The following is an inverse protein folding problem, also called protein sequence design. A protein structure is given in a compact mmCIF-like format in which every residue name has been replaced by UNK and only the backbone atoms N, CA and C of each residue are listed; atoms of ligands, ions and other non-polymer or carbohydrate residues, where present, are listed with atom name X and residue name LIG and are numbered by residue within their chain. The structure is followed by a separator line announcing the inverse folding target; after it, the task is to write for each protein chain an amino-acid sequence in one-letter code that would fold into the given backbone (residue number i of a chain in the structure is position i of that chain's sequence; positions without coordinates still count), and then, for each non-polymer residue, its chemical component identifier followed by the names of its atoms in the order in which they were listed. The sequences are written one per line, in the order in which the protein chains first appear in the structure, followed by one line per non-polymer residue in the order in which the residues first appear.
data_IF_841884526227
#
_entry.id   IF_841884526227
#
_cell.length_a   1.000
_cell.length_b   1.000
_cell.length_c   1.000
_cell.angle_alpha   90.00
_cell.angle_beta   90.00
_cell.angle_gamma   90.00
#
_symmetry.space_group_name_H-M   'P 1'
#
loop_
_entity.id
_entity.type
_entity.pdbx_description
1 polymer ?
#
# COMPACT_ATOMS: atom_id res chain seq x y z
N UNK A 1 22.15 29.26 56.26
CA UNK A 1 21.24 28.01 55.87
C UNK A 1 21.56 28.72 54.45
N UNK A 2 21.28 27.33 53.27
CA UNK A 2 20.98 25.77 53.48
C UNK A 2 21.92 25.17 52.94
N UNK A 3 22.39 24.01 52.53
CA UNK A 3 22.27 22.85 52.53
C UNK A 3 22.40 22.17 51.00
N UNK A 4 23.38 21.19 50.75
CA UNK A 4 23.09 20.01 49.32
C UNK A 4 23.17 18.66 49.79
N UNK A 5 22.13 18.18 48.94
CA UNK A 5 22.35 17.00 48.81
C UNK A 5 21.03 16.41 47.65
N UNK A 6 21.44 16.07 46.01
CA UNK A 6 21.74 14.53 46.09
C UNK A 6 20.48 13.87 46.37
N UNK A 7 19.45 13.39 45.22
CA UNK A 7 19.38 12.24 45.09
C UNK A 7 18.51 11.66 43.59
N UNK A 8 18.69 10.91 42.80
CA UNK A 8 17.66 10.22 41.77
C UNK A 8 16.64 10.54 41.27
N UNK A 9 16.34 9.90 39.61
CA UNK A 9 16.04 9.00 39.10
C UNK A 9 16.86 8.40 37.42
N UNK A 10 17.19 7.63 37.51
CA UNK A 10 17.84 6.69 36.02
C UNK A 10 16.79 7.37 35.22
N UNK A 11 16.53 7.55 34.16
CA UNK A 11 15.57 6.60 33.05
C UNK A 11 16.90 6.52 31.43
N UNK A 12 17.12 5.31 31.42
CA UNK A 12 17.67 5.10 30.20
C UNK A 12 16.64 4.86 29.41
N UNK A 13 15.63 5.89 28.93
CA UNK A 13 14.88 5.81 28.04
C UNK A 13 14.94 6.99 26.94
N UNK A 14 15.88 7.47 26.93
CA UNK A 14 16.39 8.04 25.94
C UNK A 14 16.55 8.48 24.49
N UNK A 15 17.41 6.61 24.22
CA UNK A 15 17.89 6.38 23.30
C UNK A 15 16.67 5.63 22.12
N UNK A 16 15.27 5.11 22.76
CA UNK A 16 14.25 4.74 22.44
C UNK A 16 13.26 5.90 21.28
N UNK A 17 13.12 6.53 22.18
CA UNK A 17 12.55 8.36 21.95
C UNK A 17 12.80 8.87 20.43
N UNK A 18 14.55 8.81 20.20
CA UNK A 18 15.66 9.55 19.63
C UNK A 18 15.15 8.88 18.21
N UNK A 19 15.03 7.38 18.26
CA UNK A 19 14.69 6.98 16.65
C UNK A 19 13.19 6.97 16.29
N UNK A 20 12.25 7.52 16.92
CA UNK A 20 10.77 7.67 16.62
C UNK A 20 11.37 9.08 16.31
N UNK A 21 11.72 10.19 16.69
CA UNK A 21 12.03 11.41 16.60
C UNK A 21 12.66 11.97 14.73
N UNK A 22 13.71 10.65 14.45
CA UNK A 22 14.12 10.79 13.36
C UNK A 22 12.98 10.43 11.96
N UNK A 23 12.09 9.59 12.35
CA UNK A 23 11.01 9.47 11.00
C UNK A 23 10.57 10.50 10.62
N UNK A 24 10.24 11.84 11.59
CA UNK A 24 9.11 12.49 11.64
C UNK A 24 9.17 13.42 10.27
N UNK A 25 8.30 13.38 9.18
CA UNK A 25 8.39 13.71 8.26
C UNK A 25 7.20 15.41 8.92
N UNK A 26 8.11 16.72 8.67
CA UNK A 26 6.89 17.91 8.40
C UNK A 26 5.53 17.88 7.32
N UNK A 27 4.61 17.85 7.46
CA UNK A 27 3.78 18.14 6.73
C UNK A 27 2.80 19.34 6.66
N UNK A 28 2.84 20.47 6.03
CA UNK A 28 2.43 21.76 6.01
C UNK A 28 0.62 21.55 5.10
N UNK A 29 -0.34 22.00 6.04
CA UNK A 29 -1.53 22.00 4.93
C UNK A 29 -2.29 22.97 5.85
N UNK A 30 -2.84 23.37 4.79
CA UNK A 30 -3.53 24.36 4.82
C UNK A 30 -5.12 24.06 5.19
N UNK A 31 -5.32 24.67 6.59
CA UNK A 31 -6.72 24.38 6.72
C UNK A 31 -7.51 25.57 7.26
N UNK A 32 -8.97 25.31 7.35
CA UNK A 32 -9.99 26.82 7.37
C UNK A 32 -9.62 27.16 8.89
N UNK A 33 -9.52 28.67 9.76
CA UNK A 33 -9.71 28.74 10.43
C UNK A 33 -10.95 27.74 11.48
N UNK A 34 -12.09 27.57 11.14
CA UNK A 34 -13.03 26.50 11.68
C UNK A 34 -12.82 25.15 11.46
N UNK A 35 -12.32 24.77 11.07
CA UNK A 35 -11.29 23.44 10.96
C UNK A 35 -10.22 23.43 12.19
N UNK A 36 -9.44 24.65 11.96
CA UNK A 36 -8.57 24.36 13.31
C UNK A 36 -9.35 24.31 14.60
N UNK A 37 -10.32 25.28 14.67
CA UNK A 37 -10.74 25.17 15.94
C UNK A 37 -11.30 23.70 16.43
N UNK A 38 -12.39 23.15 15.18
CA UNK A 38 -13.00 21.70 15.60
C UNK A 38 -11.74 20.95 15.91
N UNK A 39 -10.62 20.67 15.26
CA UNK A 39 -9.44 19.98 15.75
C UNK A 39 -8.88 20.02 17.10
N UNK A 40 -9.01 21.65 17.45
CA UNK A 40 -8.16 21.83 18.65
C UNK A 40 -9.14 21.60 20.11
N UNK A 41 -10.47 21.65 19.55
CA UNK A 41 -11.49 20.95 20.18
C UNK A 41 -11.36 19.15 20.56
N UNK A 42 -11.52 18.64 19.36
CA UNK A 42 -11.12 17.46 19.33
C UNK A 42 -10.10 16.67 20.00
N UNK A 43 -8.85 16.91 19.80
CA UNK A 43 -7.51 17.14 20.50
C UNK A 43 -7.83 17.27 22.33
N UNK A 44 -8.61 18.23 22.52
CA UNK A 44 -8.41 18.56 23.51
C UNK A 44 -9.36 17.07 24.56
N UNK A 45 -10.74 16.82 23.75
CA UNK A 45 -10.95 16.16 24.12
C UNK A 45 -10.37 14.06 24.09
N UNK A 46 -9.32 14.11 23.44
CA UNK A 46 -8.89 12.76 22.97
C UNK A 46 -7.50 12.90 24.20
N UNK A 47 -7.43 14.20 25.28
CA UNK A 47 -6.09 14.05 26.02
C UNK A 47 -4.86 14.10 24.82
N UNK A 48 -5.01 14.72 23.45
CA UNK A 48 -4.16 14.21 22.56
C UNK A 48 -3.31 15.45 22.09
N UNK A 49 -2.28 16.15 22.16
CA UNK A 49 -1.90 17.00 21.28
C UNK A 49 -2.38 16.98 20.17
N UNK A 50 -2.32 18.55 19.71
CA UNK A 50 -3.18 18.54 17.69
C UNK A 50 -2.01 17.63 17.05
N UNK A 51 -0.73 18.07 17.09
CA UNK A 51 -0.33 17.18 16.16
C UNK A 51 -0.39 15.24 16.11
N UNK A 52 -0.06 14.60 17.43
CA UNK A 52 -1.01 13.28 17.60
C UNK A 52 -2.16 13.09 17.39
N UNK A 53 -2.84 13.78 17.22
CA UNK A 53 -4.84 13.66 16.95
C UNK A 53 -4.82 13.89 15.81
N UNK A 54 -4.12 14.89 14.85
CA UNK A 54 -3.97 14.55 13.63
C UNK A 54 -3.29 12.94 12.66
N UNK A 55 -2.34 13.10 13.88
CA UNK A 55 -1.16 11.67 12.90
C UNK A 55 -2.15 10.31 13.24
N UNK A 56 -2.80 10.02 14.51
CA UNK A 56 -3.64 8.78 14.98
C UNK A 56 -4.97 9.02 13.89
N UNK A 57 -5.39 10.44 13.33
CA UNK A 57 -6.41 10.09 12.24
C UNK A 57 -5.89 9.47 10.86
N UNK A 58 -4.85 10.05 10.44
CA UNK A 58 -3.56 9.65 9.46
C UNK A 58 -3.30 8.26 9.39
N UNK A 59 -3.11 7.69 10.51
CA UNK A 59 -2.75 6.24 10.83
C UNK A 59 -3.83 5.47 10.45
N UNK A 60 -5.20 5.99 11.06
CA UNK A 60 -5.98 4.90 10.57
C UNK A 60 -7.33 5.09 9.09
N UNK A 61 -7.04 6.31 8.48
CA UNK A 61 -7.42 6.54 6.99
C UNK A 61 -6.59 6.45 5.90
N UNK A 62 -5.60 6.38 6.53
CA UNK A 62 -4.02 6.57 5.54
C UNK A 62 -3.88 4.89 5.68
N UNK A 63 -4.05 3.68 4.91
CA UNK A 63 -4.22 1.80 4.76
C UNK A 63 -2.42 2.30 4.56
N UNK A 64 -1.34 1.56 5.30
CA UNK A 64 -0.28 1.33 4.68
C UNK A 64 -0.22 0.52 3.21
N UNK A 65 0.35 1.14 2.47
CA UNK A 65 0.73 0.97 0.83
C UNK A 65 0.99 -0.78 1.12
N UNK A 66 1.13 -1.35 2.29
CA UNK A 66 1.71 -2.95 1.95
C UNK A 66 0.36 -3.21 2.24
N UNK A 67 -0.80 -2.79 2.32
CA UNK A 67 -2.52 -3.63 2.39
C UNK A 67 -2.88 -3.66 1.01
N UNK A 68 -1.75 -3.12 0.12
CA UNK A 68 -2.43 -3.62 -1.44
C UNK A 68 -1.85 -5.03 -1.63
N UNK A 69 -1.64 -5.61 -1.13
CA UNK A 69 -1.80 -7.28 -0.90
C UNK A 69 -2.90 -7.72 -1.13
N UNK A 70 -3.42 -7.69 -2.17
CA UNK A 70 -5.01 -8.81 -2.71
C UNK A 70 -6.26 -8.90 -1.11
N UNK A 71 -6.93 -8.01 -1.01
CA UNK A 71 -7.83 -8.71 -0.53
C UNK A 71 -8.52 -9.12 -1.35
N UNK A 72 -7.83 -10.85 -0.90
CA UNK A 72 -8.58 -12.15 -2.29
C UNK A 72 -10.25 -12.36 -1.77
N UNK A 73 -10.94 -11.12 -2.43
CA UNK A 73 -12.48 -12.06 -1.61
C UNK A 73 -12.78 -13.34 -1.91
N UNK A 74 -13.41 -13.62 -1.32
CA UNK A 74 -13.45 -15.37 -1.06
C UNK A 74 -14.34 -15.22 -2.74
N UNK A 75 -14.27 -15.93 -3.67
CA UNK A 75 -14.37 -16.32 -4.69
C UNK A 75 -16.01 -16.89 -4.90
N UNK A 76 -17.22 -16.29 -4.99
CA UNK A 76 -18.57 -16.72 -4.76
C UNK A 76 -18.80 -17.92 -5.28
N UNK A 77 -19.52 -19.02 -5.08
CA UNK A 77 -19.69 -20.07 -5.85
C UNK A 77 -20.48 -19.72 -7.30
N UNK A 78 -20.89 -18.31 -7.50
CA UNK A 78 -21.73 -18.07 -8.68
C UNK A 78 -20.17 -17.48 -9.63
N UNK A 79 -19.84 -17.07 -8.66
CA UNK A 79 -18.13 -16.13 -9.82
C UNK A 79 -17.49 -17.08 -10.11
N UNK A 80 -17.59 -18.13 -9.44
CA UNK A 80 -16.69 -19.88 -10.12
C UNK A 80 -17.51 -20.35 -10.95
N UNK A 81 -18.28 -20.23 -10.83
CA UNK A 81 -19.52 -20.50 -12.15
C UNK A 81 -19.57 -20.13 -13.70
N UNK A 82 -19.72 -18.30 -13.51
CA UNK A 82 -19.11 -17.92 -14.88
C UNK A 82 -17.79 -17.87 -15.06
N UNK A 83 -16.90 -17.84 -14.42
CA UNK A 83 -15.29 -18.61 -14.39
C UNK A 83 -15.29 -19.52 -15.68
N UNK A 84 -16.25 -20.75 -15.04
CA UNK A 84 -15.92 -22.10 -15.77
C UNK A 84 -16.95 -22.08 -16.92
N UNK A 85 -17.58 -21.42 -17.42
CA UNK A 85 -18.77 -20.79 -18.55
C UNK A 85 -17.53 -20.11 -19.61
N UNK A 86 -17.15 -19.05 -18.85
CA UNK A 86 -16.24 -18.38 -19.89
C UNK A 86 -14.97 -19.62 -20.13
N UNK A 87 -14.76 -20.46 -19.39
CA UNK A 87 -13.61 -21.28 -20.06
C UNK A 87 -14.14 -22.33 -21.23
N UNK A 88 -15.04 -22.76 -20.79
CA UNK A 88 -15.51 -23.99 -21.51
C UNK A 88 -15.65 -23.59 -22.78
N UNK A 89 -16.47 -22.15 -22.92
CA UNK A 89 -16.36 -21.60 -24.45
C UNK A 89 -15.51 -21.35 -24.75
N UNK A 90 -14.01 -20.76 -24.69
CA UNK A 90 -12.84 -21.02 -24.91
C UNK A 90 -12.35 -22.28 -25.30
N UNK A 91 -12.28 -23.28 -24.56
CA UNK A 91 -12.08 -24.51 -24.63
C UNK A 91 -12.96 -25.37 -26.16
N UNK A 92 -13.82 -24.67 -26.08
CA UNK A 92 -15.09 -25.25 -27.31
C UNK A 92 -14.76 -24.10 -28.74
N UNK A 93 -14.05 -23.43 -28.35
CA UNK A 93 -13.79 -23.12 -29.40
C UNK A 93 -12.64 -23.04 -30.04
N UNK A 94 -11.72 -23.24 -29.47
CA UNK A 94 -10.26 -24.07 -29.41
C UNK A 94 -10.06 -25.57 -29.90
N UNK A 95 -11.53 -26.24 -29.54
CA UNK A 95 -11.48 -27.55 -29.81
C UNK A 95 -10.56 -28.22 -28.71
N UNK A 96 -10.44 -27.66 -27.65
CA UNK A 96 -9.51 -28.26 -26.71
C UNK A 96 -7.99 -27.79 -26.81
N UNK A 97 -7.30 -27.19 -27.87
CA UNK A 97 -5.74 -27.02 -28.07
C UNK A 97 -5.97 -25.87 -27.33
N UNK A 98 -4.32 -25.55 -27.20
CA UNK A 98 -4.14 -24.70 -26.26
C UNK A 98 -3.94 -23.73 -26.93
N UNK A 99 -3.41 -22.12 -26.28
CA UNK A 99 -3.47 -21.14 -26.76
C UNK A 99 -1.83 -21.22 -27.53
N UNK A 100 -1.79 -20.95 -29.00
CA UNK A 100 -0.76 -21.01 -30.04
C UNK A 100 0.42 -20.41 -29.22
N UNK A 101 1.39 -20.84 -29.39
CA UNK A 101 2.45 -20.29 -27.87
C UNK A 101 3.01 -19.08 -28.85
N UNK A 102 2.69 -17.77 -28.70
CA UNK A 102 2.79 -16.90 -29.27
C UNK A 102 4.27 -16.05 -29.39
N UNK A 103 5.39 -17.32 -28.71
CA UNK A 103 6.40 -17.08 -28.51
C UNK A 103 7.26 -17.34 -29.63
N UNK A 104 6.74 -18.67 -29.74
CA UNK A 104 6.99 -19.91 -31.44
C UNK A 104 6.41 -18.98 -32.57
N UNK A 105 5.46 -18.49 -32.61
CA UNK A 105 4.81 -18.40 -33.76
C UNK A 105 5.93 -16.67 -33.91
N UNK A 106 6.17 -16.05 -32.88
CA UNK A 106 6.51 -14.54 -33.23
C UNK A 106 8.36 -15.03 -33.89
N UNK A 107 8.64 -16.22 -33.44
CA UNK A 107 9.90 -16.79 -33.49
C UNK A 107 10.12 -16.84 -35.18
N UNK A 108 8.85 -17.61 -35.85
CA UNK A 108 8.73 -18.48 -36.79
C UNK A 108 8.69 -17.12 -38.09
N UNK A 109 8.01 -16.43 -37.34
CA UNK A 109 8.01 -14.95 -38.45
C UNK A 109 9.03 -13.77 -38.01
N UNK A 110 10.15 -14.37 -37.60
CA UNK A 110 11.80 -13.43 -37.57
C UNK A 110 12.46 -14.35 -38.83
N UNK A 111 11.89 -15.51 -38.41
CA UNK A 111 13.13 -16.44 -39.03
C UNK A 111 12.86 -16.54 -40.63
N UNK A 112 11.73 -16.09 -40.81
CA UNK A 112 11.27 -16.02 -42.37
C UNK A 112 11.19 -15.13 -43.05
N UNK A 113 11.49 -13.63 -42.17
CA UNK A 113 11.51 -12.56 -42.52
C UNK A 113 13.37 -12.64 -42.65
N UNK A 114 14.17 -12.81 -41.82
CA UNK A 114 15.17 -12.94 -41.99
C UNK A 114 15.68 -13.90 -43.47
N UNK A 115 15.31 -14.87 -43.96
CA UNK A 115 15.16 -15.56 -44.80
C UNK A 115 14.95 -15.09 -46.46
N UNK A 116 13.48 -14.24 -45.89
CA UNK A 116 13.51 -12.82 -47.49
C UNK A 116 14.38 -12.09 -47.50
N UNK A 117 14.98 -11.81 -46.21
CA UNK A 117 16.18 -10.43 -46.52
C UNK A 117 17.50 -11.21 -46.91
N UNK A 118 17.85 -12.34 -47.04
CA UNK A 118 19.07 -13.26 -47.03
C UNK A 118 18.99 -13.50 -48.91
N UNK A 119 17.86 -13.47 -48.95
CA UNK A 119 17.71 -13.61 -50.60
C UNK A 119 17.84 -12.55 -51.35
N UNK A 120 17.98 -11.37 -50.88
CA UNK A 120 17.98 -9.75 -51.78
C UNK A 120 19.37 -9.43 -51.98
#
# INVERSE_FOLDING_TARGET
MAIRKQDFHDNDDDDDQAEKARKRTRITIDVSPEMRRRIKMAALQNDLSVGEYIGRILEQNVPDETTKTLQRRPATRMMLEELRQVRDAIMQDRKGQPFEDSTEMIRQMREDRSKELDQL
#
